data_IF_715336990983
#
_entry.id   IF_715336990983
#
_cell.length_a   1.000
_cell.length_b   1.000
_cell.length_c   1.000
_cell.angle_alpha   90.00
_cell.angle_beta   90.00
_cell.angle_gamma   90.00
#
_symmetry.space_group_name_H-M   'P 1'
#
loop_
_entity.id
_entity.type
_entity.pdbx_description
1 polymer ?
#
# COMPACT_ATOMS: atom_id res chain seq x y z
N UNK A 1 -25.62 -10.62 -12.48
CA UNK A 1 -24.01 -10.52 -12.60
C UNK A 1 -23.91 -11.92 -11.65
N UNK A 2 -22.07 -12.55 -11.90
CA UNK A 2 -22.03 -13.78 -11.08
C UNK A 2 -20.59 -13.11 -10.87
N UNK A 3 -20.32 -13.36 -9.67
CA UNK A 3 -19.08 -13.14 -9.10
C UNK A 3 -17.80 -14.94 -9.10
N UNK A 4 -17.08 -15.47 -9.73
CA UNK A 4 -16.72 -16.47 -8.48
C UNK A 4 -15.18 -16.49 -7.97
N UNK A 5 -15.27 -17.05 -6.38
CA UNK A 5 -14.00 -17.00 -5.95
C UNK A 5 -13.41 -18.15 -5.94
N UNK A 6 -11.75 -17.88 -6.01
CA UNK A 6 -11.19 -19.32 -5.61
C UNK A 6 -10.13 -19.01 -4.04
N UNK A 7 -10.99 -19.80 -3.06
CA UNK A 7 -10.31 -19.91 -1.94
C UNK A 7 -8.53 -20.47 -2.03
N UNK A 8 -7.38 -19.53 -1.96
CA UNK A 8 -6.04 -19.53 -2.16
C UNK A 8 -5.25 -20.76 -1.75
N UNK A 9 -6.12 -21.32 -0.45
CA UNK A 9 -5.84 -22.79 0.26
C UNK A 9 -6.26 -24.01 0.01
N UNK A 10 -7.47 -23.52 -0.59
CA UNK A 10 -8.02 -25.02 -0.91
C UNK A 10 -8.29 -25.22 -2.08
N UNK A 11 -8.03 -24.51 -3.06
CA UNK A 11 -8.76 -23.97 -4.57
C UNK A 11 -9.71 -24.43 -5.06
N UNK A 12 -11.00 -24.60 -3.81
CA UNK A 12 -12.13 -24.40 -3.83
C UNK A 12 -12.75 -22.89 -4.74
N UNK A 13 -13.65 -23.49 -5.62
CA UNK A 13 -14.50 -22.47 -6.48
C UNK A 13 -15.77 -22.15 -5.52
N UNK A 14 -16.15 -20.99 -5.57
CA UNK A 14 -17.39 -20.36 -5.24
C UNK A 14 -18.12 -19.45 -6.06
N UNK A 15 -19.59 -19.55 -6.10
CA UNK A 15 -20.24 -18.28 -7.29
C UNK A 15 -21.32 -17.77 -6.20
N UNK A 16 -20.95 -16.24 -6.66
CA UNK A 16 -22.55 -15.56 -6.23
C UNK A 16 -22.61 -14.96 -7.12
N UNK A 17 -24.20 -14.95 -7.30
CA UNK A 17 -25.18 -14.29 -8.10
C UNK A 17 -26.15 -13.00 -7.40
N UNK A 18 -26.20 -11.72 -8.03
CA UNK A 18 -26.59 -10.70 -7.65
C UNK A 18 -26.87 -9.55 -8.71
N UNK A 19 -28.04 -8.96 -8.42
CA UNK A 19 -28.36 -7.90 -9.88
C UNK A 19 -27.08 -6.99 -9.88
N UNK A 20 -26.29 -6.69 -9.11
CA UNK A 20 -24.84 -5.98 -9.64
C UNK A 20 -23.96 -6.28 -8.55
N UNK A 21 -22.84 -5.98 -9.09
CA UNK A 21 -21.72 -5.84 -8.53
C UNK A 21 -20.98 -4.96 -8.85
N UNK A 22 -19.88 -4.34 -7.50
CA UNK A 22 -19.30 -3.13 -7.18
C UNK A 22 -17.87 -4.28 -7.30
N UNK A 23 -17.03 -3.29 -7.90
CA UNK A 23 -15.84 -4.16 -7.91
C UNK A 23 -14.81 -3.21 -7.31
N UNK A 24 -14.54 -3.32 -6.02
CA UNK A 24 -13.13 -2.87 -4.90
C UNK A 24 -12.35 -3.40 -4.75
N UNK A 25 -11.75 -4.24 -5.62
CA UNK A 25 -10.47 -5.40 -5.69
C UNK A 25 -9.46 -4.74 -5.65
N UNK A 26 -9.32 -3.32 -5.97
CA UNK A 26 -7.70 -2.38 -5.99
C UNK A 26 -7.10 -2.64 -7.32
N UNK A 27 -5.98 -2.25 -7.28
CA UNK A 27 -5.21 -1.92 -8.40
C UNK A 27 -4.94 -3.18 -9.34
N UNK A 28 -5.21 -4.29 -8.54
CA UNK A 28 -4.65 -5.65 -9.29
C UNK A 28 -6.36 -6.34 -9.73
N UNK A 29 -7.01 -5.46 -10.00
CA UNK A 29 -8.53 -5.93 -10.09
C UNK A 29 -8.93 -7.09 -11.24
N UNK A 30 -9.39 -8.13 -10.66
CA UNK A 30 -10.33 -8.98 -11.48
C UNK A 30 -11.09 -8.51 -12.32
N UNK A 31 -12.19 -7.52 -11.19
CA UNK A 31 -13.16 -7.00 -11.63
C UNK A 31 -12.91 -6.32 -13.17
N UNK A 32 -11.74 -5.38 -12.85
CA UNK A 32 -11.91 -4.31 -14.13
C UNK A 32 -11.28 -5.43 -15.50
N UNK A 33 -10.18 -6.48 -14.82
CA UNK A 33 -10.23 -7.77 -16.43
C UNK A 33 -11.38 -7.97 -16.80
N UNK A 34 -12.23 -8.41 -16.14
CA UNK A 34 -13.69 -9.09 -16.72
C UNK A 34 -14.40 -8.01 -17.41
N UNK A 35 -14.39 -6.33 -16.80
CA UNK A 35 -15.05 -5.25 -17.66
C UNK A 35 -13.93 -4.97 -18.90
N UNK A 36 -13.18 -5.42 -19.15
CA UNK A 36 -12.09 -5.19 -19.91
C UNK A 36 -11.97 -6.02 -20.96
N UNK A 37 -12.70 -7.51 -20.96
CA UNK A 37 -12.68 -8.60 -21.65
C UNK A 37 -14.33 -8.41 -22.38
N UNK A 38 -14.79 -7.96 -21.48
CA UNK A 38 -16.51 -7.92 -21.86
C UNK A 38 -16.76 -6.30 -22.89
N UNK A 39 -15.76 -5.80 -23.08
CA UNK A 39 -16.29 -4.02 -23.96
C UNK A 39 -15.13 -3.67 -24.86
N UNK A 40 -16.37 -3.55 -25.95
CA UNK A 40 -15.15 -3.40 -27.21
C UNK A 40 -14.25 -2.58 -27.46
N UNK A 41 -14.23 -1.16 -26.42
CA UNK A 41 -13.31 -0.41 -26.65
C UNK A 41 -13.00 0.19 -24.73
N UNK A 42 -12.25 -0.51 -24.25
CA UNK A 42 -11.50 -0.44 -23.05
C UNK A 42 -10.32 -0.20 -23.31
N UNK A 43 -10.20 1.47 -22.00
CA UNK A 43 -8.72 1.95 -22.21
C UNK A 43 -8.17 1.55 -20.86
N UNK A 44 -6.99 0.63 -20.74
CA UNK A 44 -6.42 0.63 -19.61
C UNK A 44 -5.22 1.45 -19.76
N UNK A 45 -4.25 1.90 -18.59
CA UNK A 45 -2.99 1.96 -18.07
C UNK A 45 -2.60 1.63 -16.53
N UNK A 46 -1.23 0.99 -16.32
CA UNK A 46 -0.57 0.70 -15.59
C UNK A 46 0.42 0.95 -15.37
N UNK A 47 1.07 2.17 -14.84
CA UNK A 47 2.77 2.90 -14.70
C UNK A 47 2.69 2.66 -13.15
N UNK A 48 4.36 1.83 -12.91
CA UNK A 48 5.26 2.11 -12.08
C UNK A 48 5.91 3.07 -11.73
N UNK A 49 6.04 3.31 -10.60
CA UNK A 49 6.76 4.42 -9.93
C UNK A 49 8.49 3.57 -9.76
N UNK A 50 9.40 3.92 -9.81
CA UNK A 50 11.19 3.41 -9.04
C UNK A 50 11.11 3.45 -7.96
N UNK A 51 9.90 3.26 -7.27
CA UNK A 51 9.63 3.63 -5.78
C UNK A 51 8.67 2.69 -5.49
N UNK A 52 8.90 2.43 -4.12
CA UNK A 52 7.77 1.44 -3.48
C UNK A 52 7.46 2.40 -2.24
N UNK A 53 6.61 1.52 -1.18
CA UNK A 53 6.63 1.99 0.00
C UNK A 53 6.55 0.85 0.97
N UNK A 54 6.95 1.07 2.47
CA UNK A 54 6.94 -0.04 3.02
C UNK A 54 6.53 0.31 4.85
N UNK A 55 5.29 -0.64 5.38
CA UNK A 55 4.78 -0.71 6.51
C UNK A 55 6.07 -0.53 7.74
N UNK A 56 6.03 0.23 8.74
CA UNK A 56 6.79 0.20 9.32
C UNK A 56 5.70 0.51 11.21
N UNK A 57 6.37 0.84 12.28
CA UNK A 57 5.44 0.81 13.67
C UNK A 57 6.20 1.90 14.42
N UNK A 58 5.30 2.63 14.98
CA UNK A 58 5.73 3.81 15.65
C UNK A 58 4.48 3.08 16.86
N UNK A 59 5.14 2.69 18.09
CA UNK A 59 4.53 2.06 19.19
C UNK A 59 3.97 2.90 20.46
N UNK A 60 2.95 2.99 21.01
CA UNK A 60 2.38 3.82 22.17
C UNK A 60 3.39 3.74 22.65
N UNK A 61 3.18 4.71 23.67
CA UNK A 61 4.24 5.72 24.61
C UNK A 61 4.03 4.70 25.98
N UNK A 62 4.83 4.71 27.05
CA UNK A 62 4.74 4.33 28.25
C UNK A 62 3.75 3.79 29.05
N UNK A 63 3.19 4.95 28.90
CA UNK A 63 1.70 4.97 30.02
C UNK A 63 0.47 4.53 28.41
N UNK A 64 0.66 4.20 27.72
CA UNK A 64 -0.01 3.81 26.97
C UNK A 64 -0.94 4.38 25.78
N UNK A 65 -0.28 5.53 25.53
CA UNK A 65 -1.15 6.65 25.11
C UNK A 65 -0.30 7.40 23.77
N UNK A 66 -0.47 8.17 22.93
CA UNK A 66 0.23 8.48 21.47
C UNK A 66 1.30 8.73 22.27
N UNK A 67 2.38 8.30 21.30
CA UNK A 67 4.07 8.90 21.28
C UNK A 67 4.27 9.93 20.82
N UNK A 68 3.09 10.83 19.55
CA UNK A 68 3.32 11.88 19.21
C UNK A 68 1.86 12.42 19.35
N UNK A 69 1.92 14.08 18.54
CA UNK A 69 0.58 14.33 18.52
C UNK A 69 -0.12 13.27 17.24
N UNK A 70 -1.32 13.34 17.77
CA UNK A 70 -2.88 12.33 17.39
C UNK A 70 -3.20 13.02 16.32
N UNK A 71 -3.76 14.18 16.29
CA UNK A 71 -4.07 15.40 15.50
C UNK A 71 -3.88 16.16 14.11
N UNK A 72 -2.61 15.06 14.16
CA UNK A 72 -1.94 15.51 12.94
C UNK A 72 -0.92 14.34 11.95
N UNK A 73 -0.92 14.75 10.64
CA UNK A 73 0.17 13.99 10.01
C UNK A 73 1.11 13.95 9.74
N UNK A 74 1.86 13.38 10.09
CA UNK A 74 3.89 13.52 10.61
C UNK A 74 4.44 13.21 9.17
N UNK A 75 5.58 14.04 8.72
CA UNK A 75 5.90 13.67 7.68
C UNK A 75 7.57 13.91 8.02
N UNK A 76 8.38 13.24 7.66
CA UNK A 76 10.21 13.91 7.67
C UNK A 76 10.09 13.10 5.69
N UNK A 77 10.51 14.65 4.93
CA UNK A 77 10.74 14.64 3.75
C UNK A 77 12.52 14.21 4.37
N UNK A 78 12.72 13.53 2.68
CA UNK A 78 14.47 13.76 2.67
C UNK A 78 14.36 13.57 1.22
N UNK A 79 14.45 14.41 0.29
CA UNK A 79 14.56 14.86 -0.96
C UNK A 79 13.73 13.80 -1.90
N UNK A 80 14.57 12.51 -1.59
CA UNK A 80 13.78 11.51 -3.02
C UNK A 80 12.43 10.68 -2.47
N UNK A 81 13.44 10.43 -0.89
CA UNK A 81 12.49 9.79 -0.10
C UNK A 81 11.68 10.62 1.01
N UNK A 82 10.56 9.58 1.63
CA UNK A 82 10.01 9.93 3.09
C UNK A 82 9.79 8.87 3.72
N UNK A 83 9.19 9.41 5.25
CA UNK A 83 8.69 8.71 6.22
C UNK A 83 7.65 9.55 6.22
N UNK A 84 6.40 8.79 6.47
CA UNK A 84 5.14 9.77 6.82
C UNK A 84 4.51 8.70 8.26
N UNK A 85 3.69 8.95 9.33
CA UNK A 85 2.96 8.08 10.43
C UNK A 85 2.00 9.01 10.73
N UNK A 86 0.41 8.00 10.29
CA UNK A 86 -1.31 8.33 10.83
C UNK A 86 -0.88 7.55 12.31
N UNK A 87 -1.96 8.36 13.07
CA UNK A 87 -2.25 7.57 14.01
C UNK A 87 -3.06 6.33 13.80
N UNK A 88 -3.44 5.48 14.94
CA UNK A 88 -4.25 4.24 14.57
C UNK A 88 -4.99 4.60 16.04
N UNK A 89 -6.03 3.81 15.47
CA UNK A 89 -6.95 3.82 17.51
C UNK A 89 -6.38 2.77 18.65
N UNK A 90 -5.47 2.12 18.35
CA UNK A 90 -4.68 1.63 19.57
C UNK A 90 -3.46 2.44 19.86
N UNK A 91 -3.72 3.55 19.40
CA UNK A 91 -2.08 4.51 20.33
C UNK A 91 -0.97 4.25 19.60
N UNK A 92 -1.14 3.63 19.02
CA UNK A 92 0.70 3.51 17.74
C UNK A 92 0.26 4.17 16.82
N UNK A 93 1.17 4.22 15.80
CA UNK A 93 1.31 5.11 14.15
C UNK A 93 1.68 3.56 13.17
N UNK A 94 0.90 4.10 12.00
CA UNK A 94 1.38 3.12 10.57
C UNK A 94 2.72 3.99 10.34
N UNK A 95 3.64 3.80 9.88
CA UNK A 95 4.67 4.71 9.14
C UNK A 95 4.78 4.01 8.27
N UNK A 96 4.75 4.84 7.00
CA UNK A 96 4.52 4.42 5.71
C UNK A 96 6.49 4.71 4.80
N UNK A 97 7.53 3.79 4.87
CA UNK A 97 8.67 4.58 4.32
C UNK A 97 8.09 4.21 2.53
N UNK A 98 8.42 5.65 2.07
CA UNK A 98 8.92 5.72 0.56
C UNK A 98 9.57 5.93 0.40
N UNK A 99 10.38 4.81 -0.82
CA UNK A 99 11.89 4.76 -1.00
C UNK A 99 11.85 4.28 -2.24
N UNK A 100 13.28 4.64 -3.26
CA UNK A 100 13.68 3.93 -3.99
C UNK A 100 13.74 2.20 -4.21
N UNK A 101 13.36 1.88 -5.27
CA UNK A 101 13.77 0.05 -5.12
C UNK A 101 15.13 -0.44 -5.15
N UNK A 102 15.88 0.86 -6.09
CA UNK A 102 17.22 0.52 -6.53
C UNK A 102 18.14 1.73 -6.10
N UNK A 103 19.68 2.14 -5.86
CA UNK A 103 19.99 3.45 -6.30
C UNK A 103 20.80 2.87 -4.56
N UNK A 104 21.68 4.09 -4.03
CA UNK A 104 22.33 4.00 -3.31
C UNK A 104 21.44 4.33 -1.84
N UNK A 105 20.25 5.07 -2.02
CA UNK A 105 19.65 5.19 -0.77
C UNK A 105 17.77 4.47 -0.90
N UNK A 106 18.11 3.23 -1.00
CA UNK A 106 17.36 1.95 -1.61
C UNK A 106 16.87 1.01 -0.98
N UNK A 107 15.51 0.17 -0.74
CA UNK A 107 15.44 -1.08 -0.10
C UNK A 107 16.72 -2.23 -0.44
N UNK A 108 17.14 -2.15 -1.80
CA UNK A 108 18.44 -3.30 -1.89
C UNK A 108 19.16 -2.62 -1.34
N UNK A 109 19.93 -1.44 -1.48
CA UNK A 109 21.19 -1.12 -0.44
C UNK A 109 20.96 -1.59 1.09
N UNK A 110 20.18 -1.26 1.48
CA UNK A 110 19.43 -1.45 3.20
C UNK A 110 18.84 -3.27 2.95
N UNK A 111 20.10 -4.08 2.56
CA UNK A 111 20.01 -5.24 2.55
C UNK A 111 20.41 -6.04 3.99
N UNK A 112 20.95 -5.51 4.94
CA UNK A 112 21.83 -6.02 6.27
C UNK A 112 20.90 -4.95 7.49
N UNK A 113 20.73 -5.55 9.10
CA UNK A 113 20.45 -5.00 9.78
C UNK A 113 20.98 -3.25 10.19
N UNK A 114 22.82 -3.47 10.26
CA UNK A 114 23.56 -2.49 10.14
C UNK A 114 23.44 -1.22 9.70
N UNK A 115 23.48 -1.69 7.91
CA UNK A 115 23.13 -0.74 6.96
C UNK A 115 21.73 -0.24 7.01
N UNK A 116 20.37 -0.94 7.64
CA UNK A 116 19.33 -0.27 7.49
C UNK A 116 19.28 0.66 8.90
N UNK A 117 20.11 0.11 10.08
CA UNK A 117 19.85 1.06 11.23
C UNK A 117 20.55 2.12 10.75
N UNK A 118 22.24 2.18 10.16
CA UNK A 118 22.86 3.28 10.11
C UNK A 118 21.75 4.36 9.68
N UNK A 119 21.39 4.00 7.87
CA UNK A 119 20.76 5.02 7.43
C UNK A 119 19.03 5.69 8.81
N UNK A 120 18.64 4.91 8.96
CA UNK A 120 17.69 5.14 9.64
C UNK A 120 17.86 6.51 10.82
N UNK A 121 19.21 5.78 12.05
CA UNK A 121 19.89 6.78 12.66
C UNK A 121 20.24 7.93 12.21
N UNK A 122 20.45 8.23 10.55
CA UNK A 122 21.25 9.47 10.50
C UNK A 122 20.41 10.19 9.76
N UNK A 123 19.41 9.65 8.72
CA UNK A 123 18.02 10.27 8.37
C UNK A 123 16.68 10.37 9.15
N UNK A 124 16.48 9.37 9.95
CA UNK A 124 15.48 9.68 10.96
C UNK A 124 15.58 9.64 12.25
N UNK A 125 16.61 10.63 12.87
CA UNK A 125 17.28 10.21 14.46
C UNK A 125 16.01 10.30 15.26
N UNK A 126 15.05 11.16 15.27
CA UNK A 126 13.94 11.42 16.40
C UNK A 126 13.36 10.35 15.89
N UNK A 127 12.50 9.78 15.13
CA UNK A 127 11.63 8.74 14.86
C UNK A 127 12.00 7.59 15.26
N UNK A 128 13.53 7.03 15.27
CA UNK A 128 14.00 5.65 15.88
C UNK A 128 13.93 5.29 17.02
N UNK A 129 13.94 6.39 17.95
CA UNK A 129 13.73 5.96 19.62
C UNK A 129 12.51 5.70 19.79
N UNK A 130 10.87 5.54 18.87
CA UNK A 130 9.54 5.41 18.83
C UNK A 130 9.20 4.29 18.31
N UNK A 131 10.40 4.06 17.59
CA UNK A 131 10.26 2.66 16.53
C UNK A 131 10.53 1.39 17.11
N UNK A 132 10.67 0.21 18.05
CA UNK A 132 11.54 -0.37 19.19
C UNK A 132 11.01 -2.03 18.18
N UNK A 133 10.17 -1.70 16.95
CA UNK A 133 10.19 -3.29 16.16
C UNK A 133 11.15 -2.39 14.95
N UNK A 134 11.36 -1.55 14.95
CA UNK A 134 11.67 -1.31 13.29
C UNK A 134 12.99 -2.07 12.31
N UNK A 135 13.78 -2.94 13.46
CA UNK A 135 13.88 -4.16 12.38
C UNK A 135 13.61 -5.21 12.27
N UNK A 136 12.67 -5.75 12.90
CA UNK A 136 11.65 -6.59 12.68
C UNK A 136 10.72 -6.27 11.67
N UNK A 137 10.16 -4.91 11.81
CA UNK A 137 9.32 -4.22 10.78
C UNK A 137 9.75 -4.16 9.62
N UNK A 138 10.97 -4.00 9.35
CA UNK A 138 11.79 -3.43 7.74
C UNK A 138 12.12 -5.09 7.11
N UNK A 139 12.40 -6.12 8.04
CA UNK A 139 12.73 -7.70 7.17
C UNK A 139 11.64 -8.22 7.10
N UNK A 140 10.60 -7.84 7.53
CA UNK A 140 9.06 -9.17 7.73
C UNK A 140 8.13 -8.21 6.69
N UNK A 141 8.08 -6.89 6.60
CA UNK A 141 7.17 -6.54 5.82
C UNK A 141 7.89 -6.45 4.17
N UNK A 142 7.36 -6.99 3.59
CA UNK A 142 7.73 -6.70 1.85
C UNK A 142 8.07 -5.62 1.57
N UNK A 143 8.93 -5.05 0.18
CA UNK A 143 7.82 -3.38 0.05
C UNK A 143 6.94 -3.47 -1.05
N UNK A 144 5.81 -2.69 -1.19
CA UNK A 144 5.23 -3.03 -2.19
C UNK A 144 5.37 -1.95 -2.77
N UNK A 145 4.89 -2.03 -4.44
CA UNK A 145 5.17 -1.46 -5.39
C UNK A 145 3.96 0.07 -5.40
N UNK A 146 4.12 0.76 -5.91
CA UNK A 146 3.44 2.21 -6.42
C UNK A 146 3.27 2.06 -7.58
N UNK A 147 1.38 2.01 -8.09
CA UNK A 147 1.22 1.74 -9.42
C UNK A 147 -0.05 3.41 -9.41
N UNK A 148 -0.14 3.70 -10.60
CA UNK A 148 -1.17 4.39 -11.63
C UNK A 148 -1.60 3.80 -12.17
N UNK A 149 -3.24 3.62 -11.85
CA UNK A 149 -4.18 2.85 -12.82
C UNK A 149 -5.11 3.94 -13.03
N UNK A 150 -5.03 3.57 -14.75
CA UNK A 150 -6.70 4.35 -15.30
C UNK A 150 -7.11 3.32 -16.21
N UNK A 151 -8.58 3.51 -16.11
CA UNK A 151 -9.37 3.02 -17.05
C UNK A 151 -10.16 3.56 -17.10
N UNK A 152 -10.85 3.18 -18.53
CA UNK A 152 -12.61 3.88 -19.22
C UNK A 152 -12.74 2.71 -19.99
N UNK A 153 -14.49 2.48 -19.91
CA UNK A 153 -15.29 2.73 -18.76
C UNK A 153 -14.99 2.37 -17.67
N UNK A 154 -16.03 2.47 -16.69
CA UNK A 154 -15.55 2.21 -15.06
C UNK A 154 -16.70 1.33 -15.08
N UNK A 155 -17.93 1.35 -15.93
CA UNK A 155 -19.28 0.33 -15.63
C UNK A 155 -19.06 -0.90 -16.53
N UNK A 156 -19.96 -1.70 -16.63
CA UNK A 156 -20.28 -2.31 -17.99
C UNK A 156 -22.28 -2.98 -17.60
N UNK A 157 -22.55 -2.52 -18.60
CA UNK A 157 -24.17 -2.48 -18.34
C UNK A 157 -24.45 -1.73 -16.78
N UNK A 158 -25.67 -2.40 -16.61
CA UNK A 158 -26.42 -2.12 -15.20
C UNK A 158 -25.75 -2.94 -14.09
N UNK A 159 -24.76 -3.76 -14.47
CA UNK A 159 -24.19 -5.27 -13.76
C UNK A 159 -23.20 -4.99 -13.03
N UNK A 160 -21.89 -4.12 -13.69
CA UNK A 160 -20.31 -3.68 -12.80
C UNK A 160 -20.53 -2.63 -12.63
N UNK A 161 -19.96 -2.04 -11.61
CA UNK A 161 -19.13 -0.65 -11.71
C UNK A 161 -17.81 -0.92 -10.52
N UNK A 162 -16.80 -0.44 -11.44
CA UNK A 162 -15.38 -0.27 -10.59
C UNK A 162 -15.05 1.05 -9.83
N UNK A 163 -15.15 0.59 -8.60
CA UNK A 163 -14.53 1.71 -7.45
C UNK A 163 -13.30 2.06 -6.80
N UNK A 164 -12.95 2.89 -6.54
CA UNK A 164 -11.26 3.07 -5.75
C UNK A 164 -10.23 2.87 -7.20
N UNK A 165 -9.36 2.08 -6.22
CA UNK A 165 -8.13 1.66 -6.87
C UNK A 165 -8.53 0.72 -7.92
N UNK A 166 -9.54 0.26 -7.90
CA UNK A 166 -9.79 -1.08 -9.20
C UNK A 166 -10.42 -0.23 -10.20
N UNK A 167 -10.77 1.17 -10.43
CA UNK A 167 -11.49 1.87 -11.23
C UNK A 167 -9.94 2.96 -11.68
N UNK A 168 -9.45 3.58 -10.58
CA UNK A 168 -8.53 5.02 -10.79
C UNK A 168 -7.32 4.97 -9.17
N UNK A 169 -6.49 3.77 -9.66
CA UNK A 169 -5.54 3.95 -8.19
C UNK A 169 -4.58 4.90 -8.72
N UNK A 170 -4.37 5.98 -7.70
CA UNK A 170 -2.98 7.06 -7.40
C UNK A 170 -2.62 6.86 -6.64
N UNK A 171 -1.12 7.02 -7.10
CA UNK A 171 0.02 7.13 -5.86
C UNK A 171 -0.03 8.58 -5.02
N UNK A 172 0.22 7.79 -3.99
CA UNK A 172 0.43 9.43 -3.01
C UNK A 172 1.32 10.76 -3.31
#
# INVERSE_FOLDING_TARGET
ATAAFENTITKKISSHTSDRIFGTDGAFSASRLSVQLGTDRFIYSQNYLDHGYKELTIAANASGGFAMNSDTLHIWPRGQFMLIALPNLDKTFTCTLFFPFEGENSFKALDTKDKMLKFFKEMFPDAVPLMPTLVEDYFRNPPASLATIRCFPWSFEDKLLLLGDAAHGIVP
#
